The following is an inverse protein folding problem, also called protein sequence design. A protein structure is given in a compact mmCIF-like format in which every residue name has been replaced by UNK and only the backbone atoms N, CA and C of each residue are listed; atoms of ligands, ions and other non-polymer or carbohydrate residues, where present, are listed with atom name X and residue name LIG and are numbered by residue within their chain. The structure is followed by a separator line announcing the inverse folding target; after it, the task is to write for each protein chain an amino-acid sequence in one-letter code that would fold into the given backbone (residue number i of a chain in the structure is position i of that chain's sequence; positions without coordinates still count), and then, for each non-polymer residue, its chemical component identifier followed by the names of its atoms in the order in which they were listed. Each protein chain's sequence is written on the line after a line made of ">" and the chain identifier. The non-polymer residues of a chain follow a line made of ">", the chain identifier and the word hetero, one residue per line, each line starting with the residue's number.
data_IF_782879308119
#
_entry.id   IF_782879308119
#
_cell.length_a   1.000
_cell.length_b   1.000
_cell.length_c   1.000
_cell.angle_alpha   90.00
_cell.angle_beta   90.00
_cell.angle_gamma   90.00
#
_symmetry.space_group_name_H-M   'P 1'
#
loop_
_entity.id
_entity.type
_entity.pdbx_description
1 polymer ?
#
# COMPACT_ATOMS: atom_id res chain seq x y z
N UNK A 1 -78.67 23.76 1.11
CA UNK A 1 -78.74 24.50 0.44
C UNK A 1 -77.25 24.90 0.12
N UNK A 2 -76.66 25.54 -1.06
CA UNK A 2 -75.01 25.66 -0.56
C UNK A 2 -74.97 26.94 -0.16
N UNK A 3 -73.78 27.82 -0.94
CA UNK A 3 -73.30 29.14 -0.27
C UNK A 3 -72.17 29.11 0.77
N UNK A 4 -71.04 29.98 0.77
CA UNK A 4 -70.05 29.89 -0.31
C UNK A 4 -68.74 29.99 -0.29
N UNK A 5 -67.86 30.72 -1.26
CA UNK A 5 -66.42 30.46 -1.54
C UNK A 5 -65.65 31.66 -0.67
N UNK A 6 -64.44 31.13 -0.71
CA UNK A 6 -63.15 31.00 -1.00
C UNK A 6 -61.59 30.99 -0.75
N UNK A 7 -60.95 30.65 -1.54
CA UNK A 7 -59.25 30.49 -1.24
C UNK A 7 -58.72 30.14 -0.24
N UNK A 8 -57.17 30.18 -0.22
CA UNK A 8 -56.14 30.43 -1.32
C UNK A 8 -55.21 29.04 -1.30
N UNK A 9 -55.07 28.99 -3.05
CA UNK A 9 -53.66 28.35 -2.99
C UNK A 9 -52.18 27.86 -1.59
N UNK A 10 -51.54 27.17 -2.06
CA UNK A 10 -51.25 25.76 -2.91
C UNK A 10 -50.49 25.35 -2.11
N UNK A 11 -49.32 23.97 -2.48
CA UNK A 11 -48.86 23.84 -3.98
C UNK A 11 -48.12 22.05 -4.44
N UNK A 12 -47.76 21.72 -4.99
CA UNK A 12 -46.89 20.89 -5.63
C UNK A 12 -45.51 20.21 -4.41
N UNK A 13 -45.33 19.28 -4.47
CA UNK A 13 -45.66 17.48 -4.93
C UNK A 13 -44.38 16.71 -5.45
N UNK A 14 -44.78 15.42 -5.52
CA UNK A 14 -44.37 14.60 -6.41
C UNK A 14 -43.56 12.97 -4.95
N UNK A 15 -43.94 12.39 -4.84
CA UNK A 15 -43.47 11.23 -4.58
C UNK A 15 -42.53 10.47 -5.85
N UNK A 16 -41.51 10.28 -5.76
CA UNK A 16 -40.79 9.68 -6.76
C UNK A 16 -39.63 8.38 -6.17
N UNK A 17 -40.19 7.05 -6.05
CA UNK A 17 -39.48 5.82 -5.56
C UNK A 17 -39.35 5.27 -7.16
N UNK A 18 -38.71 5.51 -7.67
CA UNK A 18 -38.05 5.07 -9.16
C UNK A 18 -36.86 4.71 -9.02
N UNK A 19 -36.17 3.74 -9.93
CA UNK A 19 -35.12 2.59 -10.36
C UNK A 19 -34.32 3.10 -11.53
N UNK A 20 -33.85 3.67 -11.66
CA UNK A 20 -33.23 4.33 -13.17
C UNK A 20 -32.04 2.75 -13.27
N UNK A 21 -32.58 2.43 -14.13
CA UNK A 21 -31.75 0.59 -15.14
C UNK A 21 -31.37 1.72 -16.40
N UNK A 22 -30.76 1.56 -16.52
CA UNK A 22 -30.01 2.43 -17.85
C UNK A 22 -30.17 1.94 -19.19
N UNK A 23 -30.48 3.18 -19.69
CA UNK A 23 -30.31 3.25 -21.25
C UNK A 23 -29.11 4.49 -21.95
N UNK A 24 -28.52 3.51 -22.88
CA UNK A 24 -27.33 4.63 -23.07
C UNK A 24 -28.23 5.49 -24.68
N UNK A 25 -28.45 6.26 -24.72
CA UNK A 25 -28.89 7.60 -25.76
C UNK A 25 -27.82 8.52 -25.75
N UNK A 26 -27.09 8.67 -27.27
CA UNK A 26 -26.38 9.93 -27.51
C UNK A 26 -26.88 10.91 -27.94
N UNK A 27 -26.77 11.95 -27.24
CA UNK A 27 -27.79 13.37 -27.74
C UNK A 27 -26.68 14.84 -27.03
N UNK A 28 -26.64 15.97 -27.70
CA UNK A 28 -25.77 16.85 -27.09
C UNK A 28 -26.35 17.86 -27.24
N UNK A 29 -26.80 18.83 -25.92
CA UNK A 29 -27.15 20.27 -25.94
C UNK A 29 -27.73 20.18 -24.77
N UNK A 30 -26.44 20.65 -23.64
CA UNK A 30 -27.04 21.56 -22.39
C UNK A 30 -25.67 21.89 -21.43
N UNK A 31 -25.72 23.15 -21.91
CA UNK A 31 -24.86 23.81 -20.27
C UNK A 31 -25.20 23.03 -19.10
N UNK A 32 -24.90 21.93 -18.52
CA UNK A 32 -24.56 22.17 -17.11
C UNK A 32 -23.29 21.24 -16.79
N UNK A 33 -22.77 21.58 -15.37
CA UNK A 33 -21.80 21.24 -15.20
C UNK A 33 -22.16 19.54 -14.94
N UNK A 34 -21.72 18.59 -15.68
CA UNK A 34 -21.51 17.00 -14.96
C UNK A 34 -20.49 16.97 -14.40
N UNK A 35 -20.51 16.99 -13.14
CA UNK A 35 -20.24 16.94 -11.87
C UNK A 35 -19.59 15.65 -11.92
N UNK A 36 -18.10 15.32 -12.61
CA UNK A 36 -17.56 13.90 -12.35
C UNK A 36 -17.65 13.73 -10.66
N UNK A 37 -18.92 13.09 -10.58
CA UNK A 37 -18.82 12.27 -8.85
C UNK A 37 -17.21 11.38 -9.23
N UNK A 38 -16.10 11.76 -8.90
CA UNK A 38 -14.76 10.87 -9.26
C UNK A 38 -15.35 10.17 -7.66
N UNK A 39 -15.67 8.88 -8.21
CA UNK A 39 -15.86 7.93 -7.06
C UNK A 39 -14.36 7.40 -6.58
N UNK A 40 -14.48 8.25 -5.56
CA UNK A 40 -12.84 8.08 -4.75
C UNK A 40 -12.39 6.59 -4.87
N UNK A 41 -10.99 6.16 -5.56
CA UNK A 41 -10.62 5.14 -5.53
C UNK A 41 -10.29 3.96 -4.60
N UNK A 42 -11.00 3.17 -4.16
CA UNK A 42 -10.69 2.33 -2.79
C UNK A 42 -9.39 1.66 -2.53
N UNK A 43 -8.53 2.32 -1.95
CA UNK A 43 -6.99 1.80 -1.56
C UNK A 43 -7.24 0.63 -0.59
N UNK A 44 -6.05 -0.67 -0.81
CA UNK A 44 -5.90 -1.10 0.73
C UNK A 44 -5.49 -0.83 1.22
N UNK A 45 -4.82 -0.73 2.97
CA UNK A 45 -4.41 -0.55 3.59
C UNK A 45 -4.30 -1.74 4.65
N UNK A 46 -2.84 -2.09 5.12
CA UNK A 46 -2.90 -3.27 5.72
C UNK A 46 -1.97 -3.35 6.74
N UNK A 47 -2.33 -3.51 8.17
CA UNK A 47 -0.94 -3.24 9.39
C UNK A 47 -0.77 -5.11 8.91
N UNK A 48 0.51 -5.48 9.70
CA UNK A 48 0.70 -6.49 9.73
C UNK A 48 2.03 -7.02 10.99
N UNK A 49 1.53 -7.31 11.76
CA UNK A 49 2.58 -7.63 13.38
C UNK A 49 3.89 -8.35 12.99
N UNK A 50 5.08 -8.63 13.22
CA UNK A 50 6.17 -8.93 13.19
C UNK A 50 6.31 -10.13 14.25
N UNK A 51 6.58 -11.45 14.01
CA UNK A 51 7.11 -12.40 14.80
C UNK A 51 5.72 -12.87 15.71
N UNK A 52 5.86 -13.27 17.05
CA UNK A 52 5.11 -13.31 18.54
C UNK A 52 4.42 -12.30 19.04
N UNK A 53 4.70 -10.72 18.64
CA UNK A 53 4.46 -9.73 19.17
C UNK A 53 3.70 -8.65 18.68
N UNK A 54 2.99 -8.05 19.85
CA UNK A 54 1.89 -7.45 19.31
C UNK A 54 2.18 -6.02 18.69
N UNK A 55 1.76 -5.80 17.02
CA UNK A 55 1.61 -4.35 16.66
C UNK A 55 -0.09 -3.79 16.68
N UNK A 56 0.59 -2.56 17.44
CA UNK A 56 -0.63 -1.80 17.39
C UNK A 56 -0.72 -0.26 16.83
N UNK A 57 -1.78 -0.08 15.94
CA UNK A 57 -1.56 0.64 15.04
C UNK A 57 -2.95 2.36 15.15
N UNK A 58 -2.93 3.26 15.09
CA UNK A 58 -3.65 4.14 14.95
C UNK A 58 -3.45 5.07 13.91
N UNK A 59 -4.54 5.21 12.94
CA UNK A 59 -4.49 5.66 11.88
C UNK A 59 -5.30 6.77 11.03
N UNK A 60 -4.67 7.67 10.96
CA UNK A 60 -6.21 8.64 10.24
C UNK A 60 -6.16 9.07 8.71
N UNK A 61 -6.95 8.84 8.01
CA UNK A 61 -7.20 9.23 6.36
C UNK A 61 -7.88 11.27 6.43
N UNK A 62 -7.68 11.27 4.94
CA UNK A 62 -8.36 12.21 4.50
C UNK A 62 -10.08 12.10 3.85
N UNK A 63 -9.98 10.75 3.42
CA UNK A 63 -11.48 10.33 2.73
C UNK A 63 -12.46 9.46 3.79
N UNK A 64 -12.90 8.75 3.53
CA UNK A 64 -13.43 7.33 4.65
C UNK A 64 -12.48 6.37 4.80
N UNK A 65 -13.28 5.65 5.94
CA UNK A 65 -12.34 4.16 6.78
C UNK A 65 -13.25 3.18 6.43
N UNK A 66 -12.85 2.51 5.68
CA UNK A 66 -13.98 0.87 6.26
C UNK A 66 -13.21 -0.64 6.31
N UNK A 67 -13.44 -1.08 7.33
CA UNK A 67 -12.91 -2.36 7.44
C UNK A 67 -13.39 -3.96 6.49
N UNK A 68 -11.95 -3.88 6.25
CA UNK A 68 -12.27 -5.35 4.86
C UNK A 68 -12.59 -6.48 5.89
N UNK A 69 -13.75 -7.60 5.50
CA UNK A 69 -14.24 -8.17 5.66
C UNK A 69 -13.91 -9.71 6.47
N UNK A 70 -13.80 -9.12 7.62
CA UNK A 70 -14.12 -9.34 9.33
C UNK A 70 -12.91 -10.66 9.13
N UNK A 71 -11.63 -10.68 10.45
CA UNK A 71 -11.07 -11.35 11.01
C UNK A 71 -11.09 -10.55 12.54
N UNK A 72 -11.17 -11.13 13.65
CA UNK A 72 -11.05 -10.79 15.37
C UNK A 72 -11.68 -9.55 15.34
N UNK A 73 -12.47 -9.61 16.94
CA UNK A 73 -13.39 -8.24 16.86
C UNK A 73 -12.41 -7.35 18.16
N UNK A 74 -11.53 -6.84 17.29
CA UNK A 74 -10.31 -5.87 18.01
C UNK A 74 -10.49 -4.34 17.93
N UNK A 75 -10.36 -4.49 16.29
CA UNK A 75 -10.32 -2.97 15.94
C UNK A 75 -11.34 -2.40 15.74
N UNK A 76 -11.15 -0.95 15.91
CA UNK A 76 -12.57 -0.09 16.08
C UNK A 76 -12.06 1.13 15.24
N UNK A 77 -13.34 1.35 14.22
CA UNK A 77 -13.47 2.62 13.41
C UNK A 77 -13.94 3.58 14.89
N UNK A 78 -13.07 5.00 15.22
CA UNK A 78 -13.08 5.61 16.36
C UNK A 78 -14.40 6.72 15.55
N UNK A 79 -14.02 7.01 14.16
CA UNK A 79 -15.36 7.50 13.15
C UNK A 79 -15.11 7.28 12.06
N UNK A 80 -15.67 8.00 10.97
CA UNK A 80 -15.69 7.77 9.67
C UNK A 80 -14.06 7.89 8.72
N UNK A 81 -13.17 8.72 9.24
CA UNK A 81 -11.96 8.73 9.07
C UNK A 81 -10.85 8.07 9.55
N UNK A 82 -10.93 7.95 10.54
CA UNK A 82 -9.92 7.27 12.07
C UNK A 82 -9.99 5.77 11.91
N UNK A 83 -9.38 5.24 12.27
CA UNK A 83 -9.33 3.12 12.86
C UNK A 83 -8.16 3.08 13.76
N UNK A 84 -8.56 2.23 14.87
CA UNK A 84 -7.16 1.99 16.14
C UNK A 84 -7.39 0.01 15.90
N UNK A 85 -6.50 -0.48 15.94
CA UNK A 85 -6.52 -1.82 16.09
C UNK A 85 -5.07 -2.45 16.63
N UNK A 86 -5.13 -3.81 16.26
CA UNK A 86 -3.78 -4.33 17.10
C UNK A 86 -3.91 -6.14 16.07
N UNK A 87 -2.54 -6.09 15.43
CA UNK A 87 -2.47 -7.57 14.98
C UNK A 87 -1.34 -8.46 16.04
N UNK A 88 -1.08 -9.06 15.90
CA UNK A 88 -0.18 -9.67 17.12
C UNK A 88 0.33 -11.53 16.19
N UNK A 89 1.25 -12.25 16.35
CA UNK A 89 1.57 -13.80 16.18
C UNK A 89 1.49 -13.86 14.72
N UNK A 90 1.83 -13.36 13.53
CA UNK A 90 2.51 -12.93 12.22
C UNK A 90 1.07 -12.67 11.40
N UNK A 91 -0.14 -12.36 12.49
CA UNK A 91 -1.40 -11.84 11.99
C UNK A 91 -1.02 -10.26 11.11
N UNK A 92 -2.40 -10.19 10.74
CA UNK A 92 -2.86 -8.74 9.71
C UNK A 92 -4.36 -8.37 9.81
N UNK A 93 -4.36 -6.94 10.10
CA UNK A 93 -5.88 -6.20 9.82
C UNK A 93 -5.97 -5.80 8.21
N UNK A 94 -6.94 -5.59 7.85
CA UNK A 94 -7.16 -4.95 6.14
C UNK A 94 -8.16 -3.93 6.25
N UNK A 95 -7.82 -2.94 5.71
CA UNK A 95 -9.07 -1.27 5.35
C UNK A 95 -8.92 -1.23 4.09
N UNK A 96 -9.81 -0.76 3.58
CA UNK A 96 -10.21 0.02 2.72
C UNK A 96 -10.72 1.72 2.97
N UNK A 97 -9.73 2.21 1.91
CA UNK A 97 -9.68 3.91 2.22
C UNK A 97 -9.94 4.72 1.32
N UNK A 98 -10.14 5.72 1.40
CA UNK A 98 -9.82 7.13 0.13
C UNK A 98 -9.11 7.71 0.92
N UNK A 99 -9.10 8.84 -0.26
CA UNK A 99 -7.96 10.03 0.01
C UNK A 99 -6.37 9.30 0.40
N UNK A 100 -5.92 9.86 1.06
CA UNK A 100 -4.35 9.89 1.40
C UNK A 100 -4.34 9.79 2.86
N UNK A 101 -3.76 8.96 3.75
CA UNK A 101 -2.94 8.96 4.85
C UNK A 101 -2.88 10.31 5.62
N UNK A 102 -3.17 11.00 6.65
CA UNK A 102 -2.80 11.90 7.38
C UNK A 102 -2.16 11.50 8.77
N UNK A 103 -2.35 10.46 9.29
CA UNK A 103 -1.93 10.15 10.66
C UNK A 103 -1.77 9.23 10.97
N UNK A 104 -0.40 8.76 11.16
CA UNK A 104 0.11 7.33 11.13
C UNK A 104 0.62 7.46 12.69
N UNK A 105 0.51 6.28 13.50
CA UNK A 105 1.15 6.04 15.21
C UNK A 105 1.05 4.73 15.39
N UNK A 106 2.25 4.26 15.64
CA UNK A 106 2.56 3.02 15.46
C UNK A 106 3.08 2.37 17.08
N UNK A 107 3.01 1.20 17.72
CA UNK A 107 3.69 0.47 18.50
C UNK A 107 3.90 -0.72 18.39
N UNK A 108 4.80 -1.01 18.69
CA UNK A 108 5.71 -2.73 18.35
C UNK A 108 6.10 -2.65 17.38
N UNK A 109 6.31 -4.18 17.01
CA UNK A 109 7.54 -4.34 15.43
C UNK A 109 6.48 -4.53 14.76
N UNK A 110 5.89 -3.99 13.26
CA UNK A 110 5.58 -4.45 12.52
C UNK A 110 5.53 -3.73 11.15
N UNK A 111 4.63 -4.05 10.14
CA UNK A 111 4.31 -2.66 8.57
C UNK A 111 3.16 -2.81 8.41
N UNK A 112 3.19 -1.16 7.64
CA UNK A 112 1.85 -0.84 7.07
C UNK A 112 2.24 -1.03 5.37
N UNK A 113 1.23 -1.80 4.93
CA UNK A 113 1.30 -1.89 3.10
C UNK A 113 0.15 -1.27 2.73
N UNK A 114 0.04 -0.67 1.98
CA UNK A 114 -0.58 0.42 0.87
C UNK A 114 -0.37 -0.63 -0.25
N UNK A 115 -1.84 -1.12 -0.60
CA UNK A 115 -2.14 -1.86 -2.04
C UNK A 115 -1.12 -2.77 -2.30
N UNK A 116 -0.47 -2.93 -1.17
CA UNK A 116 0.89 -4.24 -1.54
C UNK A 116 2.42 -3.71 -1.44
N UNK A 117 2.11 -2.14 -1.25
CA UNK A 117 3.77 -1.59 -1.11
C UNK A 117 4.01 -1.51 0.34
N UNK A 118 5.04 -1.50 1.29
CA UNK A 118 5.23 -1.01 2.80
C UNK A 118 5.36 0.53 2.30
N UNK A 119 4.62 0.84 3.41
CA UNK A 119 4.25 2.41 3.69
C UNK A 119 5.48 2.81 4.55
N UNK A 120 5.28 2.19 5.81
CA UNK A 120 5.77 2.54 7.11
C UNK A 120 6.35 0.75 7.65
N UNK A 121 7.35 1.03 8.32
CA UNK A 121 8.37 -0.40 8.70
C UNK A 121 8.58 -0.33 10.06
N UNK A 122 8.72 -0.68 11.15
CA UNK A 122 9.06 -0.41 12.87
C UNK A 122 9.33 -2.01 12.87
N UNK A 123 10.04 -2.82 12.03
CA UNK A 123 10.70 -3.88 12.35
C UNK A 123 12.10 -3.87 12.94
N UNK A 124 12.73 -2.32 13.39
CA UNK A 124 13.76 -2.46 14.19
C UNK A 124 14.57 -4.23 14.60
N UNK A 125 14.43 -4.63 15.21
CA UNK A 125 14.35 -5.66 15.88
C UNK A 125 14.72 -7.09 15.06
N UNK A 126 13.45 -7.38 13.78
CA UNK A 126 14.07 -8.38 13.08
C UNK A 126 14.76 -8.34 12.18
N UNK A 127 15.46 -9.79 12.47
CA UNK A 127 16.47 -10.60 11.98
C UNK A 127 16.44 -10.07 10.49
N UNK A 128 17.05 -9.46 10.29
CA UNK A 128 17.16 -9.89 8.48
C UNK A 128 18.12 -11.30 8.04
N UNK A 129 17.77 -12.76 7.86
CA UNK A 129 18.04 -14.05 8.23
C UNK A 129 18.34 -14.18 6.72
N UNK A 130 17.64 -13.74 5.43
CA UNK A 130 17.51 -14.01 4.58
C UNK A 130 18.61 -13.01 3.65
N UNK A 131 19.37 -13.94 2.56
CA UNK A 131 20.33 -12.78 2.17
C UNK A 131 20.19 -12.88 0.19
N UNK A 132 20.00 -12.18 -0.19
CA UNK A 132 19.79 -12.32 -1.77
C UNK A 132 21.05 -11.52 -2.38
N UNK A 133 22.04 -12.62 -2.83
CA UNK A 133 23.50 -12.50 -4.03
C UNK A 133 23.03 -12.32 -5.65
N UNK A 134 23.53 -11.14 -5.65
CA UNK A 134 23.23 -10.78 -7.12
C UNK A 134 24.55 -11.14 -7.39
N UNK A 135 24.72 -11.50 -8.74
CA UNK A 135 25.88 -11.60 -9.98
C UNK A 135 25.44 -11.38 -11.40
N UNK A 136 26.67 -10.78 -11.92
CA UNK A 136 26.25 -10.74 -13.51
C UNK A 136 28.16 -10.17 -13.50
N UNK A 137 28.49 -11.23 -15.14
CA UNK A 137 29.64 -10.76 -15.93
C UNK A 137 29.76 -9.17 -16.40
N UNK A 138 28.86 -8.93 -17.02
CA UNK A 138 28.61 -7.37 -17.54
C UNK A 138 27.97 -6.22 -16.76
N UNK A 139 27.94 -5.17 -16.92
CA UNK A 139 27.62 -4.30 -16.23
C UNK A 139 25.86 -4.16 -16.24
N UNK A 140 25.45 -4.71 -14.89
CA UNK A 140 23.95 -4.34 -15.37
C UNK A 140 23.12 -4.08 -14.45
N UNK A 141 22.34 -3.02 -14.53
CA UNK A 141 21.91 -2.34 -13.31
C UNK A 141 19.92 -3.03 -13.10
N UNK A 142 20.37 -2.89 -11.69
CA UNK A 142 18.58 -3.63 -11.40
C UNK A 142 18.10 -3.04 -10.53
N UNK A 143 16.99 -3.96 -10.31
CA UNK A 143 15.67 -2.79 -8.88
C UNK A 143 15.27 -4.16 -8.39
N UNK A 144 15.03 -4.59 -6.96
CA UNK A 144 14.01 -5.05 -6.53
C UNK A 144 13.47 -4.57 -5.50
N UNK A 145 12.02 -5.30 -4.87
CA UNK A 145 11.52 -4.53 -3.60
C UNK A 145 11.21 -6.27 -2.82
N UNK A 146 11.39 -5.65 -1.47
CA UNK A 146 10.83 -7.06 -0.71
C UNK A 146 9.78 -6.62 0.20
N UNK A 147 9.42 -7.07 0.96
CA UNK A 147 7.85 -7.05 1.46
C UNK A 147 7.94 -6.74 2.97
N UNK A 148 9.16 -6.66 3.62
CA UNK A 148 9.13 -5.99 5.11
C UNK A 148 10.88 -4.84 4.80
N UNK A 149 12.17 -5.72 5.76
CA UNK A 149 13.28 -4.66 5.70
C UNK A 149 14.41 -5.05 4.99
N UNK A 150 14.81 -4.74 4.32
CA UNK A 150 16.19 -4.45 3.43
C UNK A 150 17.92 -3.89 3.91
N UNK A 151 18.83 -4.22 4.02
CA UNK A 151 20.01 -3.80 4.44
C UNK A 151 21.17 -4.53 3.31
N UNK A 152 22.35 -3.19 3.16
CA UNK A 152 23.23 -3.61 2.12
C UNK A 152 24.29 -5.04 2.90
N UNK A 153 24.63 -5.87 2.30
CA UNK A 153 25.87 -6.76 2.90
C UNK A 153 26.74 -6.37 2.75
N UNK A 154 27.92 -6.99 3.10
CA UNK A 154 29.10 -7.13 2.91
C UNK A 154 29.92 -6.48 1.29
N UNK A 155 28.88 -6.51 0.50
CA UNK A 155 29.68 -6.71 -0.61
C UNK A 155 28.95 -5.22 -1.62
N UNK A 156 27.55 -5.61 -1.05
CA UNK A 156 26.70 -4.62 -1.98
C UNK A 156 26.90 -3.09 -1.90
N UNK A 157 27.10 -2.51 -3.19
CA UNK A 157 27.58 -1.14 -3.60
C UNK A 157 29.40 -1.14 -3.34
N UNK A 158 29.77 -1.53 -3.66
CA UNK A 158 31.17 -1.82 -3.33
C UNK A 158 31.73 -0.37 -3.85
N UNK A 159 31.31 -0.23 -5.08
CA UNK A 159 31.32 1.42 -6.22
C UNK A 159 30.20 2.44 -6.07
N UNK A 160 29.98 1.88 -4.74
CA UNK A 160 29.12 3.51 -4.26
C UNK A 160 27.88 4.14 -5.34
N UNK A 161 27.65 2.51 -6.05
CA UNK A 161 26.64 3.07 -6.90
C UNK A 161 24.72 3.02 -6.67
N UNK A 162 25.05 2.06 -5.58
CA UNK A 162 23.39 1.32 -5.22
C UNK A 162 23.08 2.19 -3.82
N UNK A 163 21.66 2.51 -4.18
CA UNK A 163 20.66 3.20 -3.23
C UNK A 163 19.88 1.77 -2.48
N UNK A 164 19.28 2.17 -0.85
CA UNK A 164 18.39 1.80 -0.78
C UNK A 164 17.09 2.63 -0.50
N UNK A 165 16.02 2.75 -0.79
CA UNK A 165 14.74 3.71 -0.43
C UNK A 165 13.83 2.71 0.13
N UNK A 166 13.54 3.32 1.30
CA UNK A 166 12.61 2.22 2.12
C UNK A 166 13.10 0.69 1.66
N UNK A 167 12.07 0.14 1.13
CA UNK A 167 11.82 -1.43 0.94
C UNK A 167 12.19 -1.50 -0.69
N UNK A 168 12.56 -0.61 -1.03
CA UNK A 168 12.92 -0.83 -2.78
C UNK A 168 14.63 -0.48 -2.93
N UNK A 169 15.37 -1.50 -3.79
CA UNK A 169 16.64 -1.61 -3.79
C UNK A 169 17.10 -1.31 -5.65
N UNK A 170 17.68 -0.09 -5.47
CA UNK A 170 18.28 0.40 -6.76
C UNK A 170 19.56 0.19 -6.65
N UNK A 171 20.14 -1.02 -7.84
CA UNK A 171 21.75 -0.40 -8.18
C UNK A 171 22.65 -1.28 -9.16
N UNK A 172 23.88 -1.43 -9.32
CA UNK A 172 24.41 -1.75 -10.73
C UNK A 172 25.29 -2.75 -10.21
N UNK A 173 25.28 -4.45 -10.57
CA UNK A 173 26.13 -5.29 -10.58
C UNK A 173 26.77 -5.67 -11.79
N UNK A 174 27.96 -6.63 -11.57
CA UNK A 174 29.24 -6.52 -12.65
C UNK A 174 30.21 -5.79 -13.43
N UNK A 175 31.04 -6.33 -14.50
CA UNK A 175 31.87 -5.47 -14.97
C UNK A 175 32.89 -5.16 -13.97
N UNK A 176 33.43 -3.84 -14.59
CA UNK A 176 34.29 -3.24 -13.92
C UNK A 176 34.26 -1.87 -13.60
N UNK A 177 34.86 -0.78 -13.28
CA UNK A 177 35.07 0.45 -13.05
C UNK A 177 36.32 1.07 -12.66
N UNK A 178 37.34 1.27 -13.96
CA UNK A 178 38.42 2.09 -13.48
C UNK A 178 39.52 1.41 -12.75
N UNK A 179 39.39 -0.62 -12.54
CA UNK A 179 40.00 -1.64 -12.45
C UNK A 179 39.66 -1.67 -11.29
N UNK A 180 38.57 -1.14 -10.66
CA UNK A 180 37.87 -2.00 -9.54
C UNK A 180 36.94 -2.93 -10.11
N UNK A 181 36.86 -4.24 -9.46
CA UNK A 181 35.65 -5.28 -10.54
C UNK A 181 34.83 -5.23 -8.93
N UNK A 182 33.33 -5.59 -9.58
CA UNK A 182 32.21 -5.46 -8.68
C UNK A 182 31.09 -6.55 -8.93
N UNK A 183 31.98 -7.57 -8.81
CA UNK A 183 30.96 -8.67 -9.75
C UNK A 183 29.48 -9.32 -8.94
N UNK A 184 29.61 -9.01 -7.51
CA UNK A 184 28.76 -9.83 -6.84
C UNK A 184 28.53 -8.68 -5.85
N UNK A 185 27.02 -8.32 -5.19
CA UNK A 185 26.20 -7.73 -4.84
C UNK A 185 25.63 -8.81 -3.74
N UNK A 186 25.41 -8.07 -2.20
CA UNK A 186 24.51 -9.08 -1.24
C UNK A 186 24.00 -7.83 -0.12
N UNK A 187 22.33 -8.72 -0.04
CA UNK A 187 21.63 -7.60 0.18
C UNK A 187 20.96 -8.77 1.91
N UNK A 188 20.72 -8.28 2.63
CA UNK A 188 19.82 -8.87 3.71
C UNK A 188 18.52 -8.74 3.95
N UNK A 189 17.42 -9.07 3.50
CA UNK A 189 16.09 -9.22 4.02
C UNK A 189 15.50 -9.78 4.95
N UNK A 190 14.38 -9.23 4.95
CA UNK A 190 13.38 -10.14 5.49
C UNK A 190 11.93 -9.93 4.53
N UNK A 191 10.71 -10.92 4.91
CA UNK A 191 9.48 -11.59 4.22
C UNK A 191 9.99 -11.92 3.02
N UNK A 192 9.33 -11.33 1.98
CA UNK A 192 9.19 -11.86 0.20
C UNK A 192 10.55 -10.78 -0.38
N UNK A 193 10.74 -11.27 -1.43
CA UNK A 193 11.36 -10.44 -2.69
C UNK A 193 10.82 -10.88 -3.67
N UNK A 194 10.83 -9.70 -4.92
CA UNK A 194 10.33 -9.11 -6.19
C UNK A 194 11.50 -8.60 -6.97
N UNK A 195 11.93 -9.08 -7.99
CA UNK A 195 12.80 -8.46 -8.93
C UNK A 195 11.99 -7.76 -9.80
N UNK A 196 12.12 -6.56 -10.18
CA UNK A 196 10.85 -6.05 -10.59
C UNK A 196 12.03 -5.45 -11.99
N UNK A 197 13.12 -5.21 -11.93
CA UNK A 197 13.47 -4.35 -13.46
C UNK A 197 15.22 -5.46 -13.18
N UNK A 198 15.86 -5.93 -14.59
CA UNK A 198 17.14 -5.80 -15.05
C UNK A 198 17.33 -5.77 -16.05
N UNK A 199 18.55 -4.69 -16.47
CA UNK A 199 19.42 -4.20 -17.99
C UNK A 199 19.73 -5.45 -18.55
N UNK A 200 20.07 -6.66 -18.61
CA UNK A 200 20.83 -7.67 -19.06
C UNK A 200 20.65 -8.79 -17.87
N UNK A 201 21.61 -10.24 -18.11
CA UNK A 201 21.48 -11.45 -17.27
C UNK A 201 22.22 -10.98 -16.42
N UNK A 202 21.29 -11.41 -15.53
CA UNK A 202 21.49 -11.51 -14.15
C UNK A 202 21.15 -12.39 -13.35
N UNK A 203 22.29 -13.48 -12.76
CA UNK A 203 22.10 -14.42 -11.30
C UNK A 203 21.61 -13.38 -10.37
N UNK A 204 20.19 -14.73 -9.22
CA UNK A 204 19.92 -14.02 -8.35
C UNK A 204 19.77 -15.23 -7.77
N UNK A 205 20.61 -15.67 -6.58
CA UNK A 205 20.70 -16.26 -5.63
C UNK A 205 19.94 -16.32 -4.61
N UNK A 206 19.02 -16.95 -3.97
CA UNK A 206 18.22 -16.82 -2.76
C UNK A 206 18.70 -17.71 -1.53
N UNK A 207 19.39 -17.19 -0.35
CA UNK A 207 19.75 -17.68 0.60
C UNK A 207 18.50 -17.80 1.73
N UNK A 208 17.83 -18.32 2.04
CA UNK A 208 16.74 -18.18 3.44
C UNK A 208 17.07 -19.15 4.44
N UNK A 209 17.49 -18.50 5.29
CA UNK A 209 17.68 -19.26 6.74
C UNK A 209 16.55 -19.38 7.61
N UNK A 210 16.13 -20.39 7.32
CA UNK A 210 14.46 -20.92 7.70
C UNK A 210 14.72 -21.11 8.79
N UNK A 211 13.64 -19.99 9.57
CA UNK A 211 13.19 -20.41 11.19
C UNK A 211 12.46 -21.39 11.64
#
# INVERSE_FOLDING_TARGET
>A
MPDETRDAEATDGIDRRTVLRGATAAGIAGVGAVGTASAEEWKRLRFKSAGDETFRYRVSVSGELKREANRDGYDTLVDDNTAEGAASGGGYDDWLFTGDITELDLEGPGMVLKEGEVVEDTTEDEKLTNTVTLEADERVSYKFRVSGRVEKGPKAGTLGVDSIEDNVVRGKVGGSIEGNSDPVDDYRYSGSITVEEASGPLTVTLDIDGS
#
